data_IF_511986113322
#
_entry.id   IF_511986113322
#
_cell.length_a   1.000
_cell.length_b   1.000
_cell.length_c   1.000
_cell.angle_alpha   90.00
_cell.angle_beta   90.00
_cell.angle_gamma   90.00
#
_symmetry.space_group_name_H-M   'P 1'
#
loop_
_entity.id
_entity.type
_entity.pdbx_description
1 polymer ?
#
# COMPACT_ATOMS: atom_id res chain seq x y z
N UNK A 1 -26.15 -8.65 22.74
CA UNK A 1 -25.51 -10.19 22.11
C UNK A 1 -23.92 -9.40 21.59
N UNK A 2 -23.09 -10.18 21.65
CA UNK A 2 -21.38 -9.39 21.12
C UNK A 2 -21.62 -9.45 19.83
N UNK A 3 -22.66 -9.75 19.22
CA UNK A 3 -23.08 -9.67 17.61
C UNK A 3 -23.25 -8.49 17.05
N UNK A 4 -24.56 -8.05 18.38
CA UNK A 4 -25.10 -6.50 17.87
C UNK A 4 -24.45 -5.49 18.23
N UNK A 5 -23.25 -5.26 19.75
CA UNK A 5 -22.26 -4.96 19.42
C UNK A 5 -20.95 -4.63 18.64
N UNK A 6 -20.98 -5.88 17.69
CA UNK A 6 -20.04 -5.79 16.58
C UNK A 6 -20.91 -5.13 15.40
N UNK A 7 -21.86 -4.98 14.79
CA UNK A 7 -22.64 -4.50 14.12
C UNK A 7 -22.61 -2.68 14.60
N UNK A 8 -22.55 -2.58 15.69
CA UNK A 8 -23.02 -1.23 15.97
C UNK A 8 -21.38 -0.80 15.88
N UNK A 9 -20.59 -1.05 16.34
CA UNK A 9 -18.88 -0.72 16.04
C UNK A 9 -18.56 -0.38 14.74
N UNK A 10 -18.99 -1.64 13.95
CA UNK A 10 -18.82 -1.12 12.12
C UNK A 10 -19.37 0.02 11.65
N UNK A 11 -20.73 0.25 12.12
CA UNK A 11 -21.84 1.51 11.67
C UNK A 11 -20.89 2.86 12.20
N UNK A 12 -20.11 2.98 13.33
CA UNK A 12 -19.90 3.75 13.74
C UNK A 12 -18.07 4.30 13.13
N UNK A 13 -18.01 3.25 12.47
CA UNK A 13 -16.49 2.97 11.80
C UNK A 13 -16.74 4.31 10.51
N UNK A 14 -17.92 3.17 9.70
CA UNK A 14 -18.18 3.51 8.45
C UNK A 14 -18.59 5.55 8.85
N UNK A 15 -19.55 5.33 9.69
CA UNK A 15 -19.89 7.28 9.52
C UNK A 15 -18.44 8.21 9.77
N UNK A 16 -17.75 7.67 10.40
CA UNK A 16 -16.06 8.28 10.95
C UNK A 16 -15.37 8.35 10.19
N UNK A 17 -15.36 7.47 8.82
CA UNK A 17 -14.89 7.41 7.60
C UNK A 17 -15.37 8.10 6.51
N UNK A 18 -17.17 8.51 6.57
CA UNK A 18 -17.75 9.33 5.77
C UNK A 18 -17.23 10.28 6.10
N UNK A 19 -17.60 10.83 7.07
CA UNK A 19 -17.40 12.08 7.88
C UNK A 19 -16.24 12.55 7.51
N UNK A 20 -15.11 12.16 7.61
CA UNK A 20 -13.67 12.40 7.90
C UNK A 20 -12.88 12.41 6.51
N UNK A 21 -13.32 11.27 5.78
CA UNK A 21 -12.14 10.98 4.63
C UNK A 21 -13.15 11.42 3.62
N UNK A 22 -14.66 11.45 3.54
CA UNK A 22 -15.34 11.95 1.93
C UNK A 22 -14.37 12.73 1.06
N UNK A 23 -14.06 13.94 1.24
CA UNK A 23 -13.51 15.02 0.88
C UNK A 23 -12.32 14.59 -0.11
N UNK A 24 -11.39 13.53 1.15
CA UNK A 24 -10.19 13.10 0.36
C UNK A 24 -10.72 11.79 -0.85
N UNK A 25 -11.46 11.05 -0.58
CA UNK A 25 -12.04 10.31 -1.29
C UNK A 25 -12.17 10.60 -2.70
N UNK A 26 -12.92 11.62 -2.99
CA UNK A 26 -13.17 12.79 -3.85
C UNK A 26 -12.17 13.22 -4.49
N UNK A 27 -10.78 13.94 -4.18
CA UNK A 27 -9.71 14.03 -4.04
C UNK A 27 -8.85 12.94 -5.29
N UNK A 28 -9.05 12.17 -4.47
CA UNK A 28 -8.47 10.32 -4.75
C UNK A 28 -9.51 10.22 -6.29
N UNK A 29 -10.17 10.29 -6.59
CA UNK A 29 -11.16 9.78 -7.58
C UNK A 29 -10.92 10.76 -8.91
N UNK A 30 -10.91 12.06 -8.31
CA UNK A 30 -10.50 12.83 -9.79
C UNK A 30 -8.87 12.71 -10.14
N UNK A 31 -8.37 12.87 -9.21
CA UNK A 31 -7.14 12.23 -9.45
C UNK A 31 -6.76 11.01 -10.64
N UNK A 32 -7.30 10.30 -10.16
CA UNK A 32 -7.08 8.63 -10.78
C UNK A 32 -7.99 9.23 -12.14
N UNK A 33 -9.03 10.05 -12.07
CA UNK A 33 -9.97 9.96 -13.37
C UNK A 33 -9.27 10.73 -14.46
N UNK A 34 -8.59 12.18 -13.71
CA UNK A 34 -8.05 12.52 -14.89
C UNK A 34 -6.86 11.60 -14.92
N UNK A 35 -6.23 11.17 -14.65
CA UNK A 35 -5.04 10.47 -15.29
C UNK A 35 -5.30 9.64 -16.85
N UNK A 36 -6.71 8.53 -15.88
CA UNK A 36 -6.95 7.57 -16.98
C UNK A 36 -7.61 8.25 -18.14
N UNK A 37 -7.96 9.55 -18.17
CA UNK A 37 -8.45 10.43 -19.26
C UNK A 37 -7.42 11.05 -20.25
N UNK A 38 -6.10 11.04 -19.60
CA UNK A 38 -5.01 11.28 -20.51
C UNK A 38 -4.18 10.17 -20.58
N UNK A 39 -4.25 9.07 -20.93
CA UNK A 39 -4.02 8.02 -21.04
C UNK A 39 -2.82 7.55 -19.95
N UNK A 40 -2.82 7.72 -18.63
CA UNK A 40 -2.28 7.44 -17.64
C UNK A 40 -2.93 6.06 -16.99
N UNK A 41 -1.66 5.51 -16.47
CA UNK A 41 -1.74 4.16 -15.54
C UNK A 41 -2.34 4.43 -14.70
N UNK A 42 -3.69 3.59 -13.73
CA UNK A 42 -3.77 3.82 -12.33
C UNK A 42 -3.22 2.31 -11.64
N UNK A 43 -1.99 2.77 -10.88
CA UNK A 43 -1.61 1.53 -10.61
C UNK A 43 -1.78 1.30 -8.83
N UNK A 44 -1.74 0.11 -8.32
CA UNK A 44 -1.72 -0.16 -6.86
C UNK A 44 -0.50 -1.32 -5.93
N UNK A 45 0.14 -1.01 -5.15
CA UNK A 45 0.75 -1.73 -4.37
C UNK A 45 0.12 -1.61 -2.95
N UNK A 46 0.59 -2.93 -2.23
CA UNK A 46 0.17 -2.73 -0.79
C UNK A 46 1.37 -4.15 -0.16
N UNK A 47 0.93 -4.06 1.29
CA UNK A 47 1.71 -4.82 1.82
C UNK A 47 1.18 -6.54 2.05
N UNK A 48 0.17 -6.72 0.99
CA UNK A 48 -0.36 -8.23 1.38
C UNK A 48 -1.38 -8.04 2.32
N UNK A 49 -1.96 -6.98 2.30
CA UNK A 49 -3.79 -6.74 3.38
C UNK A 49 -4.68 -6.64 2.55
N UNK A 50 -4.72 -7.69 1.66
CA UNK A 50 -6.46 -7.81 0.90
C UNK A 50 -6.95 -6.67 0.27
N UNK A 51 -6.15 -5.72 -0.11
CA UNK A 51 -6.51 -3.99 -0.74
C UNK A 51 -6.26 -4.91 -2.21
N UNK A 52 -5.07 -5.06 -2.75
CA UNK A 52 -4.84 -5.41 -4.09
C UNK A 52 -6.39 -6.74 -4.42
N UNK A 53 -6.03 -7.33 -3.56
CA UNK A 53 -7.38 -8.70 -4.31
C UNK A 53 -8.98 -8.51 -4.00
N UNK A 54 -8.90 -7.60 -3.30
CA UNK A 54 -10.56 -7.09 -3.09
C UNK A 54 -10.04 -5.57 -4.26
N UNK A 55 -9.78 -5.26 -4.83
CA UNK A 55 -9.70 -4.13 -5.91
C UNK A 55 -9.76 -5.04 -7.21
N UNK A 56 -9.01 -5.87 -7.62
CA UNK A 56 -8.67 -6.77 -8.65
C UNK A 56 -9.26 -7.98 -8.84
N UNK A 57 -8.48 -8.40 -7.75
CA UNK A 57 -8.47 -10.37 -7.83
C UNK A 57 -10.20 -11.40 -7.46
N UNK A 58 -10.88 -10.50 -7.53
CA UNK A 58 -12.51 -11.05 -7.53
C UNK A 58 -13.20 -10.35 -8.63
N UNK A 59 -14.69 -11.23 -8.64
CA UNK A 59 -15.43 -11.04 -9.63
C UNK A 59 -15.83 -9.46 -9.32
N UNK A 60 -16.04 -8.75 -10.93
CA UNK A 60 -16.27 -7.32 -10.02
C UNK A 60 -15.59 -6.25 -9.55
N UNK A 61 -14.07 -7.13 -9.63
CA UNK A 61 -13.07 -6.00 -9.66
C UNK A 61 -12.57 -4.90 -11.26
N UNK A 62 -11.56 -3.88 -10.28
CA UNK A 62 -11.78 -2.50 -10.98
C UNK A 62 -10.34 -2.94 -12.59
N UNK A 63 -11.08 -3.17 -13.43
CA UNK A 63 -10.02 -3.37 -14.50
C UNK A 63 -9.38 -2.61 -15.42
N UNK A 64 -9.40 -0.90 -14.61
CA UNK A 64 -8.58 -0.19 -15.24
C UNK A 64 -7.26 -0.41 -14.46
N UNK A 65 -7.69 -0.92 -13.03
CA UNK A 65 -6.40 -1.12 -11.60
C UNK A 65 -5.07 -2.38 -11.94
N UNK A 66 -3.79 -2.07 -12.25
CA UNK A 66 -2.94 -2.33 -12.40
C UNK A 66 -2.26 -2.63 -11.36
N UNK A 67 -1.96 -3.78 -10.75
CA UNK A 67 -1.16 -4.53 -9.53
C UNK A 67 0.26 -4.34 -9.85
N UNK A 68 0.60 -3.75 -8.81
CA UNK A 68 2.20 -4.38 -8.47
C UNK A 68 2.84 -5.09 -8.12
N UNK A 69 3.23 -6.30 -8.54
CA UNK A 69 3.31 -7.53 -7.53
C UNK A 69 4.86 -7.84 -7.02
N UNK A 70 5.81 -7.54 -5.87
CA UNK A 70 6.85 -8.26 -5.81
C UNK A 70 6.86 -9.55 -5.21
N UNK A 71 7.75 -10.58 -6.05
CA UNK A 71 7.41 -11.94 -5.89
C UNK A 71 8.72 -12.17 -6.03
N UNK A 72 9.76 -12.94 -4.97
CA UNK A 72 10.90 -13.70 -5.07
C UNK A 72 10.60 -15.20 -4.26
N UNK A 73 10.78 -16.37 -5.03
CA UNK A 73 11.01 -17.40 -4.76
C UNK A 73 12.17 -18.35 -4.92
N UNK A 74 12.40 -18.59 -4.01
CA UNK A 74 13.77 -19.48 -3.95
C UNK A 74 13.54 -20.83 -3.67
N UNK A 75 13.78 -21.48 -5.06
CA UNK A 75 13.54 -23.02 -4.57
C UNK A 75 14.64 -23.84 -4.03
N UNK A 76 14.67 -23.83 -2.70
CA UNK A 76 15.98 -24.38 -1.92
C UNK A 76 15.32 -25.36 -0.76
N UNK A 77 15.25 -26.90 -1.16
CA UNK A 77 14.77 -27.96 -1.03
C UNK A 77 15.53 -27.51 0.91
N UNK A 78 14.93 -27.38 1.79
CA UNK A 78 15.20 -26.71 2.83
C UNK A 78 15.11 -28.39 4.27
N UNK A 79 16.40 -28.34 4.68
CA UNK A 79 16.56 -28.54 5.92
C UNK A 79 15.97 -27.97 7.15
N UNK A 80 15.07 -27.95 7.96
CA UNK A 80 14.88 -27.33 9.23
C UNK A 80 16.28 -26.70 9.77
N UNK A 81 16.39 -25.49 9.66
CA UNK A 81 17.80 -24.75 10.28
C UNK A 81 17.20 -23.54 11.36
N UNK A 82 17.92 -23.62 12.45
CA UNK A 82 17.93 -22.44 13.40
C UNK A 82 17.84 -21.18 12.91
N UNK A 83 17.26 -20.28 13.19
CA UNK A 83 17.44 -18.81 12.69
C UNK A 83 18.33 -17.90 12.99
N UNK A 84 18.52 -18.84 14.32
CA UNK A 84 19.52 -17.97 15.55
C UNK A 84 20.84 -17.32 15.16
N UNK A 85 21.45 -16.07 15.49
CA UNK A 85 22.08 -15.62 14.29
C UNK A 85 22.45 -15.31 12.57
N UNK A 86 20.69 -15.06 12.61
CA UNK A 86 21.00 -15.23 10.98
C UNK A 86 20.40 -13.67 10.19
N UNK A 87 21.23 -12.81 10.30
CA UNK A 87 20.24 -11.57 9.70
C UNK A 87 19.62 -11.74 8.53
N UNK A 88 18.37 -11.13 9.01
CA UNK A 88 17.19 -11.49 7.80
C UNK A 88 17.42 -10.37 6.74
N UNK A 89 17.35 -10.51 5.66
CA UNK A 89 17.85 -9.57 4.38
C UNK A 89 16.35 -9.31 4.23
N UNK A 90 15.72 -8.58 3.76
CA UNK A 90 14.71 -7.80 3.63
C UNK A 90 14.91 -7.03 2.03
N UNK A 91 13.83 -6.72 1.64
CA UNK A 91 14.05 -5.84 -0.05
C UNK A 91 14.22 -4.66 0.34
N UNK A 92 13.99 -4.44 1.18
CA UNK A 92 14.31 -2.42 1.69
C UNK A 92 15.74 -2.49 1.92
N UNK A 93 16.43 -3.73 2.25
CA UNK A 93 18.02 -3.34 2.05
C UNK A 93 19.11 -3.54 0.58
N UNK A 94 18.12 -3.65 -0.10
CA UNK A 94 18.81 -3.86 -1.28
C UNK A 94 18.41 -2.52 -1.91
N UNK A 95 20.01 -2.00 -2.30
CA UNK A 95 19.67 -0.58 -3.28
C UNK A 95 19.42 -0.81 -4.36
N UNK A 96 18.71 0.84 -4.44
CA UNK A 96 17.99 0.84 -6.11
C UNK A 96 16.53 -0.39 -6.10
N UNK A 97 16.33 -0.90 -5.41
CA UNK A 97 14.90 -1.61 -5.40
C UNK A 97 13.96 -1.36 -5.80
N UNK A 98 13.35 0.07 -4.98
CA UNK A 98 12.35 0.77 -5.63
C UNK A 98 12.19 1.45 -6.95
N UNK A 99 13.60 1.63 -7.65
CA UNK A 99 13.71 2.21 -8.57
C UNK A 99 13.20 1.10 -9.90
N UNK A 100 13.94 -0.13 -9.76
CA UNK A 100 13.74 -1.29 -10.14
C UNK A 100 12.53 -1.68 -10.26
N UNK A 101 11.24 -1.75 -8.95
CA UNK A 101 10.13 -2.01 -9.37
C UNK A 101 9.26 -0.86 -10.21
N UNK A 102 9.64 -0.03 -10.00
CA UNK A 102 8.77 0.64 -10.74
C UNK A 102 9.28 0.87 -11.96
N UNK A 103 10.53 0.93 -12.66
CA UNK A 103 10.72 0.19 -14.19
C UNK A 103 10.26 -1.01 -14.22
N UNK A 104 10.22 -1.87 -14.00
CA UNK A 104 9.38 -2.85 -14.24
C UNK A 104 8.54 -2.67 -14.57
N UNK A 105 7.50 -1.98 -13.60
CA UNK A 105 5.75 -1.45 -13.73
C UNK A 105 5.80 -0.86 -15.05
N UNK A 106 6.91 -0.39 -15.39
CA UNK A 106 6.48 0.55 -16.12
C UNK A 106 5.66 2.04 -16.15
N UNK A 107 6.24 2.40 -15.16
CA UNK A 107 5.54 3.42 -14.27
C UNK A 107 6.29 4.77 -15.02
N UNK A 108 4.82 5.68 -15.23
CA UNK A 108 5.39 6.73 -15.80
C UNK A 108 4.71 8.21 -15.44
N UNK A 109 5.16 9.81 -15.43
CA UNK A 109 5.13 10.60 -14.83
C UNK A 109 2.96 10.90 -15.95
N UNK A 110 2.26 11.46 -15.14
CA UNK A 110 1.02 11.37 -15.24
C UNK A 110 0.07 10.04 -15.06
N UNK A 111 0.94 8.64 -14.60
CA UNK A 111 0.72 7.87 -13.55
C UNK A 111 -0.01 8.15 -12.44
N UNK A 112 -1.08 7.26 -11.68
CA UNK A 112 -1.08 7.23 -10.35
C UNK A 112 -0.84 5.48 -9.52
N UNK A 113 -0.43 5.92 -8.16
CA UNK A 113 0.18 5.03 -7.78
C UNK A 113 -0.29 4.98 -6.47
N UNK A 114 -1.66 4.16 -5.89
CA UNK A 114 -1.85 3.87 -4.81
C UNK A 114 -1.41 2.97 -4.03
N UNK A 115 -0.52 3.31 -2.61
CA UNK A 115 0.27 3.06 -1.81
C UNK A 115 -0.68 1.99 -0.68
N UNK A 116 -1.28 1.10 -0.13
CA UNK A 116 -1.60 0.29 0.77
C UNK A 116 -0.75 -0.24 1.70
N UNK A 117 -0.80 0.72 3.20
CA UNK A 117 -0.14 0.33 4.08
C UNK A 117 -0.63 0.47 5.74
N UNK A 118 -1.32 -0.24 6.37
CA UNK A 118 -1.81 -0.18 7.45
C UNK A 118 -1.13 0.72 8.53
N UNK A 119 -0.12 0.33 8.49
CA UNK A 119 0.66 0.98 9.65
C UNK A 119 1.41 2.37 9.12
N UNK A 120 1.27 2.65 7.68
CA UNK A 120 2.05 3.63 6.89
C UNK A 120 3.77 3.67 7.12
N UNK A 121 4.05 3.10 7.49
CA UNK A 121 5.98 3.47 7.63
C UNK A 121 6.77 2.02 7.10
N UNK A 122 5.78 1.16 6.65
CA UNK A 122 6.63 0.26 5.79
C UNK A 122 7.62 0.83 4.66
N UNK A 123 9.01 0.65 5.44
CA UNK A 123 10.39 1.44 4.18
C UNK A 123 9.88 1.38 2.51
N UNK A 124 9.98 -0.06 2.32
CA UNK A 124 9.82 0.10 0.95
C UNK A 124 8.42 0.59 0.25
N UNK A 125 7.43 0.69 0.66
CA UNK A 125 6.47 1.28 0.08
C UNK A 125 6.31 3.30 0.33
N UNK A 126 6.96 3.15 1.47
CA UNK A 126 7.74 4.92 1.39
C UNK A 126 8.22 5.10 0.09
N UNK A 127 9.84 4.02 0.22
CA UNK A 127 11.00 4.62 -0.97
C UNK A 127 10.40 4.26 -2.18
N UNK A 128 9.03 3.80 -2.39
CA UNK A 128 8.32 3.84 -3.89
C UNK A 128 7.60 4.58 -4.18
N UNK A 129 6.95 5.35 -2.84
CA UNK A 129 6.16 6.44 -3.49
C UNK A 129 7.08 7.96 -2.89
N UNK A 130 8.36 7.94 -2.69
CA UNK A 130 9.56 8.89 -2.69
C UNK A 130 9.66 9.26 -4.30
N UNK A 131 10.30 7.72 -5.11
CA UNK A 131 10.69 7.56 -6.31
C UNK A 131 9.31 7.77 -7.31
N UNK A 132 8.51 7.49 -6.88
CA UNK A 132 6.96 7.52 -7.63
C UNK A 132 7.21 9.41 -7.87
N UNK A 133 7.35 10.01 -6.86
CA UNK A 133 7.06 11.09 -7.07
C UNK A 133 7.91 11.92 -7.54
N UNK A 134 9.15 11.36 -7.36
CA UNK A 134 10.17 12.17 -8.44
C UNK A 134 10.47 12.01 -9.91
N UNK A 135 9.38 10.67 -10.32
CA UNK A 135 9.10 10.31 -11.85
C UNK A 135 8.01 11.76 -12.25
N UNK A 136 7.31 11.92 -11.38
CA UNK A 136 6.32 12.80 -11.41
C UNK A 136 4.60 12.07 -10.88
N UNK A 137 4.74 10.81 -10.70
CA UNK A 137 3.38 10.00 -10.62
C UNK A 137 3.03 10.48 -9.10
N UNK A 138 1.69 10.56 -9.56
CA UNK A 138 0.97 11.16 -7.99
C UNK A 138 0.37 9.50 -7.54
N UNK A 139 1.17 9.77 -5.71
CA UNK A 139 0.67 8.79 -4.91
C UNK A 139 -0.62 9.18 -4.18
N UNK A 140 -1.43 7.88 -4.10
CA UNK A 140 -2.28 8.20 -3.16
C UNK A 140 -2.32 7.05 -2.15
N UNK A 141 -1.78 7.60 -0.45
CA UNK A 141 -1.65 7.06 0.57
C UNK A 141 -3.17 6.46 1.04
N UNK A 142 -3.16 4.91 1.45
CA UNK A 142 -4.41 4.51 2.51
C UNK A 142 -3.57 3.60 3.33
N UNK A 143 -3.35 4.32 4.40
CA UNK A 143 -3.25 4.11 5.79
C UNK A 143 -4.21 4.41 6.84
N UNK A 144 -4.09 3.35 8.01
CA UNK A 144 -4.42 4.03 9.61
C UNK A 144 -3.92 5.34 10.12
N UNK A 145 -4.30 6.07 10.00
CA UNK A 145 -3.15 7.53 10.51
C UNK A 145 -3.12 7.03 11.96
N UNK A 146 -4.05 7.18 13.33
CA UNK A 146 -4.01 6.52 14.11
C UNK A 146 -2.98 5.57 14.55
N UNK A 147 -2.94 4.57 14.02
CA UNK A 147 -1.96 3.51 13.85
C UNK A 147 -0.94 3.73 14.02
N UNK A 148 -0.58 4.86 12.90
CA UNK A 148 0.74 5.43 12.64
C UNK A 148 1.31 6.07 13.42
N UNK A 149 0.84 7.10 14.12
CA UNK A 149 0.95 7.53 14.87
C UNK A 149 1.61 7.29 16.29
N UNK A 150 0.75 5.92 17.00
CA UNK A 150 0.84 4.89 17.80
C UNK A 150 2.08 4.31 18.09
N UNK A 151 2.47 3.99 16.86
CA UNK A 151 4.11 3.34 16.48
C UNK A 151 4.86 4.20 16.66
N UNK A 152 4.81 5.65 16.35
CA UNK A 152 5.67 6.31 16.09
C UNK A 152 5.90 6.79 17.58
N UNK A 153 4.87 6.60 18.29
CA UNK A 153 4.79 7.29 20.02
C UNK A 153 5.99 5.96 20.44
N UNK A 154 5.63 4.81 20.11
CA UNK A 154 5.93 3.48 20.94
C UNK A 154 7.56 3.40 20.93
N UNK A 155 8.67 3.90 19.18
CA UNK A 155 9.27 3.84 18.88
C UNK A 155 10.25 4.65 19.48
N UNK A 156 9.90 6.09 19.86
CA UNK A 156 10.18 7.40 20.52
C UNK A 156 10.10 7.17 21.76
N UNK A 157 9.38 6.37 22.66
CA UNK A 157 9.37 5.77 23.76
C UNK A 157 10.41 4.35 24.01
N UNK A 158 11.03 4.25 23.24
CA UNK A 158 11.77 2.91 23.54
C UNK A 158 13.12 3.23 23.24
N UNK A 159 13.67 4.66 22.81
CA UNK A 159 15.29 5.24 22.66
C UNK A 159 15.56 5.83 24.23
#
# INVERSE_FOLDING_TARGET
MLIDQYFEEMKKVLVKIEKSQKDKIMEAAEVIASSLAQDGIWHIIDTGHMLMHECIGRTGGMMALRPIRVNCEVNNPTRFRSREGVQRITYDTVDGFPQFVLGQANIRKGDVLIVGSVSGYNKLLIELALVAKEIGVKSIALTAIEYSAYEEMAVKAAE
#
